data_IF_142803584898
#
_entry.id   IF_142803584898
#
_cell.length_a   1.000
_cell.length_b   1.000
_cell.length_c   1.000
_cell.angle_alpha   90.00
_cell.angle_beta   90.00
_cell.angle_gamma   90.00
#
_symmetry.space_group_name_H-M   'P 1'
#
loop_
_entity.id
_entity.type
_entity.pdbx_description
1 polymer ?
#
# COMPACT_ATOMS: atom_id res chain seq x y z
N UNK A 1 -27.92 4.62 2.08
CA UNK A 1 -28.02 2.70 2.11
C UNK A 1 -26.97 2.38 3.30
N UNK A 2 -26.09 3.20 4.28
CA UNK A 2 -25.28 2.18 5.25
C UNK A 2 -26.04 3.35 6.79
N UNK A 3 -26.49 4.22 6.15
CA UNK A 3 -27.21 5.39 7.26
C UNK A 3 -27.30 4.13 8.72
N UNK A 4 -27.88 3.28 8.16
CA UNK A 4 -28.77 2.29 9.33
C UNK A 4 -27.69 1.65 10.23
N UNK A 5 -26.38 1.19 9.42
CA UNK A 5 -25.69 0.83 10.18
C UNK A 5 -24.19 0.86 11.52
N UNK A 6 -24.52 0.06 12.33
CA UNK A 6 -23.14 0.39 13.34
C UNK A 6 -21.98 0.40 12.91
N UNK A 7 -21.22 0.81 12.02
CA UNK A 7 -20.24 1.01 11.44
C UNK A 7 -18.79 0.74 12.57
N UNK A 8 -17.94 -0.06 12.77
CA UNK A 8 -17.04 -0.05 13.96
C UNK A 8 -15.47 0.43 13.54
N UNK A 9 -15.46 -0.06 12.01
CA UNK A 9 -13.90 -0.46 11.23
C UNK A 9 -14.11 0.20 9.99
N UNK A 10 -13.37 0.74 9.39
CA UNK A 10 -13.37 1.17 7.63
C UNK A 10 -11.44 0.21 7.67
N UNK A 11 -11.95 -0.75 6.21
CA UNK A 11 -10.65 -1.26 5.73
C UNK A 11 -10.49 -0.80 4.38
N UNK A 12 -9.56 0.25 4.11
CA UNK A 12 -9.58 0.67 2.47
C UNK A 12 -8.41 -0.27 2.07
N UNK A 13 -8.58 -1.37 1.58
CA UNK A 13 -7.83 -2.00 1.28
C UNK A 13 -7.47 -2.23 -0.24
N UNK A 14 -8.80 -1.56 -1.21
CA UNK A 14 -8.90 -1.76 -2.24
C UNK A 14 -7.65 -0.98 -2.95
N UNK A 15 -7.05 -1.23 -4.03
CA UNK A 15 -5.94 -1.06 -4.60
C UNK A 15 -6.31 -1.48 -6.44
N UNK A 16 -5.12 -0.37 -7.42
CA UNK A 16 -4.51 -1.11 -8.14
C UNK A 16 -3.47 -0.69 -8.31
N UNK A 17 -2.88 -1.48 -9.31
CA UNK A 17 -1.21 -1.24 -9.62
C UNK A 17 -1.18 -1.23 -11.23
N UNK A 18 0.23 -0.66 -11.73
CA UNK A 18 0.19 -0.76 -13.24
C UNK A 18 -0.10 -2.56 -13.64
N UNK A 19 -0.23 -2.87 -14.48
CA UNK A 19 -0.07 -4.15 -15.45
C UNK A 19 1.25 -4.99 -15.47
N UNK A 20 1.96 -4.08 -15.73
CA UNK A 20 3.12 -4.16 -15.86
C UNK A 20 4.42 -3.05 -15.84
N UNK A 21 5.63 -2.71 -15.53
CA UNK A 21 6.63 -1.75 -14.94
C UNK A 21 6.94 -1.06 -16.50
N UNK A 22 6.61 0.11 -16.55
CA UNK A 22 6.13 0.79 -17.90
C UNK A 22 6.94 2.11 -17.82
N UNK A 23 7.66 2.82 -18.57
CA UNK A 23 8.05 3.95 -18.85
C UNK A 23 6.63 5.36 -18.43
N UNK A 24 7.11 6.33 -17.67
CA UNK A 24 5.62 7.14 -17.70
C UNK A 24 4.89 7.47 -19.08
N UNK A 25 6.14 7.78 -19.74
CA UNK A 25 5.77 7.88 -21.10
C UNK A 25 4.81 6.98 -22.42
N UNK A 26 4.98 5.93 -21.74
CA UNK A 26 4.06 5.01 -22.45
C UNK A 26 3.16 4.48 -22.10
N UNK A 27 3.06 5.20 -20.94
CA UNK A 27 1.74 4.52 -19.96
C UNK A 27 0.71 4.69 -20.66
N UNK A 28 -0.71 4.15 -20.85
CA UNK A 28 -1.99 4.28 -21.05
C UNK A 28 -2.58 5.26 -20.19
N UNK A 29 -3.04 6.25 -20.77
CA UNK A 29 -4.05 7.14 -19.96
C UNK A 29 -5.02 6.42 -19.45
N UNK A 30 -5.69 5.58 -19.17
CA UNK A 30 -6.30 4.81 -18.93
C UNK A 30 -6.37 4.23 -17.87
N UNK A 31 -5.28 3.54 -17.53
CA UNK A 31 -4.39 2.55 -16.66
C UNK A 31 -3.97 3.98 -15.20
N UNK A 32 -3.31 4.83 -16.22
CA UNK A 32 -3.07 6.31 -14.93
C UNK A 32 -4.14 6.79 -14.58
N UNK A 33 -5.40 6.76 -15.31
CA UNK A 33 -6.38 7.50 -14.49
C UNK A 33 -7.10 6.84 -13.61
N UNK A 34 -7.55 5.02 -13.81
CA UNK A 34 -7.69 4.31 -13.25
C UNK A 34 -6.81 4.08 -11.65
N UNK A 35 -5.76 3.86 -11.65
CA UNK A 35 -5.04 3.89 -10.58
C UNK A 35 -4.93 5.14 -9.67
N UNK A 36 -5.22 6.57 -10.03
CA UNK A 36 -4.75 7.54 -9.40
C UNK A 36 -6.65 7.28 -8.77
N UNK A 37 -7.76 7.51 -9.29
CA UNK A 37 -9.33 7.27 -9.14
C UNK A 37 -9.58 5.83 -7.50
N UNK A 38 -8.83 4.68 -8.52
CA UNK A 38 -9.21 3.86 -7.03
C UNK A 38 -8.30 3.63 -5.84
N UNK A 39 -6.91 4.21 -6.09
CA UNK A 39 -5.96 4.31 -4.80
C UNK A 39 -6.69 5.76 -4.01
N UNK A 40 -6.70 6.67 -4.94
CA UNK A 40 -6.78 8.27 -4.21
C UNK A 40 -7.84 8.46 -3.73
N UNK A 41 -9.11 8.77 -5.19
CA UNK A 41 -10.24 9.08 -5.10
C UNK A 41 -11.30 8.45 -4.29
N UNK A 42 -11.32 7.31 -4.72
CA UNK A 42 -12.35 6.29 -3.66
C UNK A 42 -12.03 6.12 -2.59
N UNK A 43 -10.77 6.00 -2.23
CA UNK A 43 -9.69 5.77 -0.90
C UNK A 43 -10.49 7.19 0.07
N UNK A 44 -10.65 8.23 -0.88
CA UNK A 44 -10.97 9.57 0.40
C UNK A 44 -12.60 9.64 -0.07
N UNK A 45 -13.32 9.22 -0.85
CA UNK A 45 -14.62 9.35 -0.84
C UNK A 45 -15.18 8.13 0.04
N UNK A 46 -15.40 6.95 0.26
CA UNK A 46 -15.25 5.95 0.91
C UNK A 46 -14.90 6.27 2.23
N UNK A 47 -13.68 7.00 2.96
CA UNK A 47 -13.85 7.57 4.38
C UNK A 47 -14.79 8.67 4.45
N UNK A 48 -14.43 9.33 3.54
CA UNK A 48 -15.30 10.62 3.49
C UNK A 48 -17.34 10.44 4.42
N UNK A 49 -17.39 9.12 3.50
CA UNK A 49 -18.61 8.44 3.85
C UNK A 49 -18.86 7.88 5.42
N UNK A 50 -17.44 7.12 5.20
CA UNK A 50 -18.10 6.75 6.79
C UNK A 50 -17.61 7.25 7.95
N UNK A 51 -16.20 7.96 7.67
CA UNK A 51 -15.81 8.31 8.84
C UNK A 51 -17.08 9.29 9.63
N UNK A 52 -18.36 9.93 9.60
CA UNK A 52 -18.87 10.35 10.77
C UNK A 52 -20.15 9.46 11.45
N UNK A 53 -20.11 8.48 10.82
CA UNK A 53 -20.36 7.16 11.55
C UNK A 53 -19.68 6.93 12.72
N UNK A 54 -18.34 6.83 12.67
CA UNK A 54 -17.27 6.16 13.63
C UNK A 54 -17.12 7.67 14.52
N UNK A 55 -16.96 8.40 13.75
CA UNK A 55 -17.19 9.98 14.76
C UNK A 55 -18.60 9.91 16.12
N UNK A 56 -19.89 9.51 14.88
CA UNK A 56 -20.65 9.17 15.92
C UNK A 56 -20.97 8.14 16.88
N UNK A 57 -19.97 7.59 16.80
CA UNK A 57 -20.35 6.29 17.69
C UNK A 57 -19.44 6.42 18.46
N UNK A 58 -18.50 7.81 18.90
CA UNK A 58 -17.38 8.02 19.81
C UNK A 58 -15.95 7.09 19.89
N UNK A 59 -15.87 6.32 18.78
CA UNK A 59 -14.81 5.19 18.87
C UNK A 59 -14.53 4.26 17.53
N UNK A 60 -13.45 4.16 16.77
CA UNK A 60 -13.77 3.83 15.38
C UNK A 60 -12.45 3.21 15.15
N UNK A 61 -11.92 2.59 13.85
CA UNK A 61 -10.50 2.32 13.40
C UNK A 61 -10.74 2.88 11.92
N UNK A 62 -9.83 3.13 11.34
CA UNK A 62 -9.64 2.96 9.39
C UNK A 62 -8.28 2.56 9.51
N UNK A 63 -7.98 1.68 8.72
CA UNK A 63 -6.93 1.17 8.46
C UNK A 63 -7.15 1.18 6.81
N UNK A 64 -5.51 2.03 6.40
CA UNK A 64 -5.58 2.36 5.13
C UNK A 64 -4.29 1.66 4.42
N UNK A 65 -4.43 0.39 3.59
CA UNK A 65 -3.18 -0.58 2.90
C UNK A 65 -2.03 0.34 2.02
N UNK A 66 -0.76 1.04 2.96
CA UNK A 66 -0.06 1.31 2.39
C UNK A 66 0.89 0.68 1.43
N UNK A 67 2.20 1.17 1.35
CA UNK A 67 2.89 -0.03 -0.02
C UNK A 67 4.20 0.86 0.16
N UNK A 68 5.45 -0.28 0.31
CA UNK A 68 7.02 0.39 0.79
C UNK A 68 7.31 0.94 -0.53
N UNK A 69 6.60 0.46 -1.74
CA UNK A 69 6.85 1.52 -2.91
C UNK A 69 6.17 2.87 -2.90
N UNK A 70 5.47 3.53 -1.78
CA UNK A 70 5.09 4.73 -1.55
C UNK A 70 6.31 5.54 -0.47
N UNK A 71 6.94 4.87 -0.20
CA UNK A 71 7.97 5.09 1.26
C UNK A 71 9.18 5.21 -0.10
N UNK A 72 9.73 4.53 -0.77
CA UNK A 72 11.08 4.44 -1.16
C UNK A 72 10.83 4.61 -2.75
N UNK A 73 10.04 5.09 -3.40
CA UNK A 73 9.56 5.53 -4.70
C UNK A 73 10.49 4.11 -5.87
N UNK A 74 9.19 3.48 -6.64
CA UNK A 74 9.70 2.77 -7.31
C UNK A 74 9.52 3.20 -8.86
N UNK A 75 10.80 3.45 -9.61
CA UNK A 75 10.47 3.73 -11.11
C UNK A 75 9.90 2.74 -11.96
N UNK A 76 9.03 3.12 -12.96
CA UNK A 76 8.09 2.16 -13.50
C UNK A 76 7.29 2.03 -13.15
N UNK A 77 6.78 2.21 -11.67
CA UNK A 77 5.50 2.09 -11.35
C UNK A 77 5.26 3.22 -10.92
N UNK A 78 5.66 4.58 -11.79
CA UNK A 78 5.45 5.52 -10.84
C UNK A 78 4.16 6.26 -10.33
N UNK A 79 3.03 6.26 -10.94
CA UNK A 79 1.74 6.30 -10.85
C UNK A 79 1.32 5.68 -9.40
N UNK A 80 1.60 4.89 -9.29
CA UNK A 80 1.88 3.72 -8.36
C UNK A 80 2.09 4.24 -6.90
N UNK A 81 3.67 4.22 -7.36
CA UNK A 81 4.09 4.41 -6.10
C UNK A 81 3.68 6.03 -5.44
N UNK A 82 3.18 6.95 -6.25
CA UNK A 82 3.09 8.10 -5.89
C UNK A 82 1.96 8.45 -5.31
N UNK A 83 0.70 7.22 -6.08
CA UNK A 83 -0.46 7.05 -4.95
C UNK A 83 -0.29 6.36 -3.43
N UNK A 84 0.71 5.84 -3.15
CA UNK A 84 0.59 4.90 -2.02
C UNK A 84 1.80 5.77 -1.54
N UNK A 85 2.44 7.11 -2.02
CA UNK A 85 2.75 8.38 -1.12
C UNK A 85 1.97 8.88 -0.72
N UNK A 86 0.87 9.27 -1.48
CA UNK A 86 -0.49 9.68 -1.22
C UNK A 86 -1.03 9.72 0.14
N UNK A 87 -1.03 8.08 0.18
CA UNK A 87 -1.74 7.48 1.21
C UNK A 87 -0.91 7.57 2.82
N UNK A 88 0.31 7.77 2.31
CA UNK A 88 1.07 7.88 4.04
C UNK A 88 0.85 9.37 4.47
N UNK A 89 1.33 10.54 3.85
CA UNK A 89 0.88 11.78 3.93
C UNK A 89 -0.38 11.88 4.23
N UNK A 90 -1.48 11.48 3.46
CA UNK A 90 -2.95 11.36 4.10
C UNK A 90 -3.17 11.18 4.92
N UNK A 91 -2.76 9.74 5.66
CA UNK A 91 -3.12 8.98 6.59
C UNK A 91 -2.32 10.21 8.09
N UNK A 92 -1.52 10.53 7.96
CA UNK A 92 -0.83 11.22 8.89
C UNK A 92 -1.80 12.51 9.12
N UNK A 93 -2.18 13.02 8.10
CA UNK A 93 -2.96 14.06 8.58
C UNK A 93 -4.45 13.96 9.28
N UNK A 94 -4.71 13.06 8.53
CA UNK A 94 -6.21 12.43 9.15
C UNK A 94 -6.12 11.74 10.22
N UNK A 95 -5.16 10.95 11.15
CA UNK A 95 -4.93 10.77 12.07
C UNK A 95 -4.75 11.42 13.20
N UNK A 96 -4.48 12.80 12.90
CA UNK A 96 -4.26 14.02 13.62
C UNK A 96 -5.61 14.40 13.61
N UNK A 97 -6.74 14.92 12.83
CA UNK A 97 -7.75 15.81 12.40
C UNK A 97 -8.57 14.45 13.42
N UNK A 98 -8.72 13.31 13.61
CA UNK A 98 -9.75 11.94 14.13
C UNK A 98 -9.47 11.89 15.45
N UNK A 99 -8.34 12.39 15.76
CA UNK A 99 -7.66 11.90 17.08
C UNK A 99 -8.29 12.21 18.06
N UNK A 100 -9.14 13.32 18.20
CA UNK A 100 -10.52 14.10 19.49
C UNK A 100 -11.69 13.67 18.90
N UNK A 101 -11.91 13.05 17.99
CA UNK A 101 -13.26 11.85 18.08
C UNK A 101 -13.32 10.56 18.39
N UNK A 102 -11.83 10.23 19.15
CA UNK A 102 -11.40 8.67 19.12
C UNK A 102 -12.01 7.62 18.01
N UNK A 103 -11.44 8.37 17.00
CA UNK A 103 -11.04 7.66 15.46
C UNK A 103 -9.91 7.18 15.49
N UNK A 104 -8.80 5.79 15.68
CA UNK A 104 -7.81 5.83 15.49
C UNK A 104 -7.83 5.32 13.73
N UNK A 105 -6.89 5.84 13.12
CA UNK A 105 -6.37 5.91 12.27
C UNK A 105 -4.88 5.40 11.53
N UNK A 106 -5.07 4.40 10.75
CA UNK A 106 -3.68 3.95 10.81
C UNK A 106 -3.56 3.39 8.92
N UNK A 107 -2.11 4.30 8.59
CA UNK A 107 -1.49 3.19 7.55
C UNK A 107 -0.73 1.58 7.82
N UNK A 108 -1.60 0.64 7.08
CA UNK A 108 -0.57 -0.46 7.41
C UNK A 108 0.36 -0.61 5.83
N UNK A 109 1.96 -0.34 6.55
CA UNK A 109 2.83 -0.31 5.78
C UNK A 109 3.19 -1.76 5.59
N UNK A 110 3.77 -1.82 3.88
CA UNK A 110 3.81 -3.62 3.65
C UNK A 110 4.71 -3.74 2.58
N UNK A 111 6.06 -4.49 2.28
CA UNK A 111 6.12 -5.41 1.30
C UNK A 111 5.35 -6.13 0.90
N UNK A 112 6.08 -7.09 -0.37
CA UNK A 112 5.14 -9.00 -0.36
C UNK A 112 4.75 -8.81 0.23
N UNK A 113 2.93 -9.14 -0.12
CA UNK A 113 2.31 -10.48 0.46
C UNK A 113 2.24 -11.23 -0.99
N UNK A 114 1.89 -12.51 -0.77
CA UNK A 114 1.41 -13.60 -1.74
C UNK A 114 -0.32 -13.15 -2.10
N UNK A 115 0.11 -12.54 -3.47
CA UNK A 115 -1.56 -12.14 -3.79
C UNK A 115 -1.47 -12.32 -5.81
N UNK A 116 -2.36 -12.23 -6.32
CA UNK A 116 -2.59 -11.94 -7.71
C UNK A 116 -1.89 -10.26 -8.59
N UNK A 117 -1.76 -9.37 -7.42
CA UNK A 117 -1.44 -8.07 -7.66
C UNK A 117 0.10 -8.17 -7.40
N UNK A 118 0.93 -9.19 -6.50
CA UNK A 118 1.90 -9.06 -6.37
C UNK A 118 2.89 -9.97 -7.40
N UNK A 119 1.77 -10.91 -8.12
CA UNK A 119 2.26 -12.13 -9.02
C UNK A 119 3.00 -13.12 -7.94
N UNK A 120 3.71 -13.02 -7.00
CA UNK A 120 4.14 -14.05 -6.06
C UNK A 120 3.41 -14.99 -5.38
N UNK A 121 3.51 -16.29 -5.78
CA UNK A 121 2.61 -17.62 -5.39
C UNK A 121 2.92 -18.01 -4.55
N UNK A 122 4.31 -18.28 -4.01
CA UNK A 122 4.94 -19.30 -2.97
C UNK A 122 5.49 -17.79 -1.69
N UNK A 123 4.80 -18.08 -0.48
CA UNK A 123 5.39 -17.71 0.12
C UNK A 123 6.47 -17.78 0.75
N UNK A 124 7.31 -16.96 1.19
CA UNK A 124 8.68 -17.13 1.61
C UNK A 124 9.19 -16.12 3.66
N UNK A 125 10.49 -16.01 3.70
CA UNK A 125 10.25 -15.24 5.46
C UNK A 125 10.04 -13.94 4.90
N UNK A 126 10.39 -13.23 3.44
CA UNK A 126 10.18 -12.25 3.50
C UNK A 126 8.18 -11.86 2.73
N UNK A 127 7.83 -12.65 2.13
CA UNK A 127 6.84 -12.83 1.67
C UNK A 127 5.60 -13.14 2.08
N UNK A 128 5.04 -12.89 3.38
CA UNK A 128 4.20 -14.17 3.94
C UNK A 128 2.91 -14.38 2.94
N UNK A 129 1.94 -14.75 3.48
CA UNK A 129 0.20 -15.80 3.24
C UNK A 129 -0.17 -14.78 3.41
N UNK A 130 -1.49 -14.11 3.02
CA UNK A 130 -2.73 -13.49 3.34
C UNK A 130 -2.92 -13.41 4.68
N UNK A 131 -3.51 -14.51 5.10
CA UNK A 131 -3.76 -15.13 6.43
C UNK A 131 -2.62 -14.49 7.30
N UNK A 132 -1.53 -14.83 7.39
CA UNK A 132 -0.24 -14.62 8.43
C UNK A 132 0.12 -13.26 8.41
N UNK A 133 0.36 -12.35 7.36
CA UNK A 133 -0.12 -10.61 7.30
C UNK A 133 -0.99 -9.97 8.22
N UNK A 134 -1.85 -10.45 7.91
CA UNK A 134 -3.51 -10.25 8.68
C UNK A 134 -3.73 -10.44 10.08
N UNK A 135 -3.10 -12.07 10.30
CA UNK A 135 -2.91 -11.88 11.47
C UNK A 135 -2.19 -11.04 11.77
N UNK A 136 -1.00 -11.01 11.78
CA UNK A 136 0.32 -9.93 12.45
C UNK A 136 -0.47 -8.65 12.27
N UNK A 137 -0.99 -7.89 11.46
CA UNK A 137 -1.45 -6.60 11.28
C UNK A 137 -2.83 -6.44 12.58
N UNK A 138 -3.76 -7.15 13.16
CA UNK A 138 -4.79 -7.34 14.02
C UNK A 138 -4.24 -7.29 15.35
N UNK A 139 -3.12 -8.06 15.09
CA UNK A 139 -2.51 -8.20 16.81
C UNK A 139 -1.50 -7.16 17.03
N UNK A 140 -1.84 -5.97 16.11
CA UNK A 140 -0.63 -4.62 16.33
C UNK A 140 -1.11 -3.53 16.19
N UNK A 141 -2.34 -3.49 16.21
CA UNK A 141 -3.40 -2.25 15.75
C UNK A 141 -3.27 -1.47 17.24
N UNK A 142 -3.09 -0.33 16.84
CA UNK A 142 -3.08 0.50 17.95
C UNK A 142 -1.74 0.69 18.65
N UNK A 143 -0.86 0.41 17.72
CA UNK A 143 0.58 0.26 18.74
C UNK A 143 1.77 0.87 17.39
N UNK A 144 2.77 1.24 17.43
CA UNK A 144 3.11 2.32 16.37
C UNK A 144 4.73 1.11 16.35
N UNK A 145 4.15 0.23 15.46
CA UNK A 145 5.57 -0.98 15.70
C UNK A 145 5.88 -1.06 14.30
N UNK A 146 7.22 -1.27 14.71
CA UNK A 146 8.07 -1.91 13.13
C UNK A 146 8.20 -0.59 11.88
N UNK A 147 7.55 0.63 12.37
CA UNK A 147 7.36 1.84 11.21
C UNK A 147 8.45 3.07 11.77
N UNK A 148 9.72 2.31 12.35
CA UNK A 148 10.68 3.64 13.07
C UNK A 148 10.08 5.30 13.74
N UNK A 149 9.20 5.13 13.96
CA UNK A 149 8.46 6.25 14.58
C UNK A 149 7.70 7.06 13.72
N UNK A 150 7.52 6.84 12.59
CA UNK A 150 6.53 7.24 11.81
C UNK A 150 4.97 7.44 12.20
N UNK A 151 4.40 8.34 12.48
CA UNK A 151 3.42 8.82 13.38
C UNK A 151 2.31 7.74 11.96
N UNK A 152 1.37 7.50 13.03
CA UNK A 152 -0.04 6.85 12.59
C UNK A 152 0.15 5.79 11.42
N UNK A 153 1.34 4.86 11.15
CA UNK A 153 1.41 3.94 9.89
C UNK A 153 2.49 3.05 10.96
N UNK A 154 2.08 1.67 10.55
CA UNK A 154 2.08 0.53 10.92
C UNK A 154 2.95 -0.35 10.00
N UNK A 155 4.32 -1.24 10.25
CA UNK A 155 4.66 -2.59 9.51
C UNK A 155 4.41 -3.76 10.06
N UNK A 156 3.19 -3.79 10.25
CA UNK A 156 3.28 -5.25 11.30
C UNK A 156 3.64 -6.11 10.77
N UNK A 157 3.96 -6.57 9.42
CA UNK A 157 4.92 -7.94 9.68
C UNK A 157 6.81 -7.87 9.51
N UNK A 158 7.24 -9.21 10.75
CA UNK A 158 8.19 -8.38 11.55
C UNK A 158 9.72 -8.16 10.30
N UNK A 159 9.30 -9.15 9.39
CA UNK A 159 10.62 -9.30 8.41
C UNK A 159 10.41 -7.80 7.43
N UNK A 160 9.51 -7.73 7.32
CA UNK A 160 8.92 -6.38 6.68
C UNK A 160 9.68 -5.14 7.51
N UNK A 161 9.34 -5.11 9.24
CA UNK A 161 9.75 -4.08 9.54
C UNK A 161 11.37 -3.96 9.86
N UNK A 162 11.90 -5.33 9.55
CA UNK A 162 13.34 -5.65 9.72
C UNK A 162 14.01 -4.69 8.73
N UNK A 163 13.51 -4.83 7.21
CA UNK A 163 14.03 -4.87 5.83
C UNK A 163 13.76 -3.22 5.93
N UNK A 164 12.83 -2.77 6.10
CA UNK A 164 12.22 -1.02 6.52
C UNK A 164 13.35 -0.44 7.52
N UNK A 165 13.94 -0.98 8.42
CA UNK A 165 15.08 -0.36 9.41
C UNK A 165 15.97 -0.41 9.19
N UNK A 166 16.68 -1.46 8.04
CA UNK A 166 18.20 -1.63 7.55
C UNK A 166 17.80 -0.64 6.26
N UNK A 167 17.02 -0.53 5.52
CA UNK A 167 17.12 0.32 4.44
C UNK A 167 16.89 1.67 5.02
N UNK A 168 16.28 2.10 5.89
CA UNK A 168 16.22 3.53 6.33
C UNK A 168 17.86 3.84 6.97
N UNK A 169 18.36 2.96 7.93
CA UNK A 169 19.48 3.22 8.10
C UNK A 169 20.90 3.08 7.30
N UNK A 170 20.76 2.13 6.51
CA UNK A 170 21.86 1.62 6.05
C UNK A 170 22.04 1.67 4.60
N UNK A 171 21.26 2.42 3.83
CA UNK A 171 21.10 2.14 1.98
C UNK A 171 20.54 4.01 1.72
N UNK A 172 21.70 4.31 1.23
CA UNK A 172 21.28 5.57 0.66
C UNK A 172 20.52 5.50 -0.44
N UNK A 173 19.27 6.64 -0.54
CA UNK A 173 18.00 6.73 -1.71
C UNK A 173 18.47 6.88 -2.81
N UNK A 174 19.62 7.47 -3.27
CA UNK A 174 19.87 7.37 -4.64
C UNK A 174 20.06 6.12 -4.91
N UNK A 175 21.11 5.33 -4.55
CA UNK A 175 21.32 4.02 -4.45
C UNK A 175 19.90 2.53 -4.70
N UNK A 176 19.00 3.04 -3.74
CA UNK A 176 18.10 2.17 -3.65
C UNK A 176 17.38 3.10 -4.76
N UNK A 177 16.70 4.05 -5.34
CA UNK A 177 16.32 4.42 -6.34
C UNK A 177 16.59 4.00 -7.52
N UNK A 178 18.00 3.67 -7.63
CA UNK A 178 18.58 2.94 -8.99
C UNK A 178 18.28 1.45 -8.69
N UNK A 179 18.77 0.84 -8.03
CA UNK A 179 18.64 -0.38 -7.93
C UNK A 179 16.67 -0.94 -7.87
N UNK A 180 16.43 -0.27 -7.57
CA UNK A 180 14.63 -0.40 -7.49
C UNK A 180 14.35 -0.62 -9.11
N UNK A 181 15.36 0.49 -9.99
CA UNK A 181 14.94 1.31 -11.28
C UNK A 181 15.38 -0.36 -11.98
N UNK A 182 16.19 -0.82 -12.02
CA UNK A 182 17.01 -2.23 -12.63
C UNK A 182 16.13 -3.14 -12.42
N UNK A 183 15.57 -3.80 -11.24
CA UNK A 183 14.64 -4.58 -10.67
C UNK A 183 13.78 -4.07 -11.51
N UNK A 184 12.77 -3.43 -11.65
CA UNK A 184 11.73 -2.72 -12.66
C UNK A 184 12.20 -3.03 -13.98
N UNK A 185 13.10 -2.96 -14.34
CA UNK A 185 13.32 -3.78 -16.06
C UNK A 185 13.57 -4.30 -16.10
N UNK A 186 13.98 -5.34 -15.21
CA UNK A 186 14.35 -6.82 -15.38
C UNK A 186 12.59 -7.27 -15.25
N UNK A 187 12.03 -7.27 -14.38
CA UNK A 187 10.41 -7.25 -13.91
C UNK A 187 9.79 -7.29 -15.32
N UNK A 188 10.18 -5.63 -16.32
CA UNK A 188 9.51 -5.49 -17.83
C UNK A 188 9.52 -6.52 -18.52
N UNK A 189 11.05 -7.09 -18.58
CA UNK A 189 11.53 -7.79 -19.67
C UNK A 189 11.03 -9.40 -19.40
N UNK A 190 10.83 -9.78 -18.21
CA UNK A 190 10.01 -10.98 -18.09
C UNK A 190 8.80 -11.06 -18.54
N UNK A 191 8.10 -9.92 -17.84
CA UNK A 191 6.59 -9.38 -18.50
C UNK A 191 6.43 -9.69 -19.96
N UNK A 192 7.38 -9.00 -20.51
CA UNK A 192 6.93 -8.87 -22.19
C UNK A 192 7.54 -10.26 -22.76
N UNK A 193 8.86 -10.90 -22.29
CA UNK A 193 9.54 -11.94 -22.94
C UNK A 193 7.96 -13.23 -22.66
N UNK A 194 7.04 -13.24 -21.47
CA UNK A 194 5.75 -14.16 -21.10
C UNK A 194 4.65 -13.98 -22.07
N UNK A 195 4.33 -12.63 -22.04
CA UNK A 195 3.33 -12.15 -23.56
C UNK A 195 3.41 -12.44 -24.84
N UNK A 196 4.95 -12.57 -25.01
CA UNK A 196 5.05 -13.02 -26.63
C UNK A 196 5.15 -14.84 -26.71
N UNK A 197 5.52 -15.20 -25.74
CA UNK A 197 5.26 -16.43 -25.70
C UNK A 197 4.09 -17.07 -25.72
N UNK A 198 2.97 -16.65 -25.19
CA UNK A 198 1.61 -16.72 -24.53
C UNK A 198 1.06 -16.62 -25.88
N UNK A 199 1.10 -15.23 -26.77
CA UNK A 199 1.19 -14.80 -28.30
C UNK A 199 1.27 -16.18 -29.56
N UNK A 200 2.62 -16.69 -29.16
CA UNK A 200 2.90 -17.85 -29.80
C UNK A 200 2.34 -18.71 -29.70
N UNK A 201 1.25 -19.10 -29.19
CA UNK A 201 0.81 -20.63 -28.25
C UNK A 201 -0.88 -20.87 -28.58
N UNK A 202 -0.83 -19.61 -29.21
CA UNK A 202 -2.73 -19.55 -29.65
C UNK A 202 -2.29 -19.60 -31.26
#
# INVERSE_FOLDING_TARGET
MIRHLDIAVLVNNVGLSHTMPVNFLEMDGRELASICQVNIVATMQVTRVVAPHLVRRGRGLILNLGSFSGQWSTPLLATYAGSKAFLIAWTQALGEEMRRSHVDVQLLNTYFVVSSMSKVRKPSMMVPTPKNFVRSALSRIGRSSGALGRPFTLTPFPSHAWLDWAVEHFVPRWWLLRQAYDVSLDTRRRAIRKAQRLEKSQ
#
